data_IF_232002649430
#
_entry.id   IF_232002649430
#
_cell.length_a   1.000
_cell.length_b   1.000
_cell.length_c   1.000
_cell.angle_alpha   90.00
_cell.angle_beta   90.00
_cell.angle_gamma   90.00
#
_symmetry.space_group_name_H-M   'P 1'
#
loop_
_entity.id
_entity.type
_entity.pdbx_description
1 polymer ?
#
# COMPACT_ATOMS: atom_id res chain seq x y z
N UNK A 1 1.74 -29.45 10.03
CA UNK A 1 0.26 -29.15 10.58
C UNK A 1 0.40 -28.88 12.15
N UNK A 2 0.22 -27.83 12.69
CA UNK A 2 0.06 -27.24 14.12
C UNK A 2 -0.89 -27.62 14.76
N UNK A 3 -0.98 -28.44 16.23
CA UNK A 3 -2.09 -28.77 16.89
C UNK A 3 -2.64 -27.53 17.61
N UNK A 4 -4.07 -27.55 17.83
CA UNK A 4 -5.26 -26.50 18.06
C UNK A 4 -4.51 -26.32 19.48
N UNK A 5 -4.12 -24.70 19.54
CA UNK A 5 -3.91 -24.78 20.69
C UNK A 5 -5.32 -23.65 21.12
N UNK A 6 -5.72 -24.33 22.32
CA UNK A 6 -6.89 -23.44 22.57
C UNK A 6 -6.87 -22.75 24.52
N UNK A 7 -6.87 -21.94 24.29
CA UNK A 7 -6.89 -20.85 25.76
C UNK A 7 -8.19 -20.79 26.32
N UNK A 8 -8.64 -21.22 27.24
CA UNK A 8 -9.88 -20.78 27.70
C UNK A 8 -11.08 -20.59 26.77
N UNK A 9 -11.04 -21.69 26.38
CA UNK A 9 -12.23 -22.35 25.52
C UNK A 9 -12.39 -21.86 23.77
N UNK A 10 -10.95 -20.39 23.36
CA UNK A 10 -11.63 -19.97 22.61
C UNK A 10 -10.12 -20.48 21.48
N UNK A 11 -10.29 -20.19 20.45
CA UNK A 11 -8.58 -20.58 19.71
C UNK A 11 -7.91 -19.60 19.50
N UNK A 12 -6.89 -20.22 19.68
CA UNK A 12 -5.45 -18.96 20.46
C UNK A 12 -4.31 -19.30 18.24
N UNK A 13 -4.63 -20.53 17.71
CA UNK A 13 -3.92 -20.30 16.80
C UNK A 13 -4.31 -21.42 15.86
N UNK A 14 -5.05 -21.18 14.59
CA UNK A 14 -5.28 -22.26 13.82
C UNK A 14 -4.52 -21.84 12.83
N UNK A 15 -4.45 -23.07 12.17
CA UNK A 15 -3.45 -23.15 10.66
C UNK A 15 -4.45 -22.71 9.77
N UNK A 16 -4.10 -21.21 9.31
CA UNK A 16 -4.97 -21.08 8.27
C UNK A 16 -4.87 -21.51 6.82
N UNK A 17 -6.21 -22.22 6.18
CA UNK A 17 -5.53 -22.88 4.52
C UNK A 17 -5.33 -21.58 3.97
N UNK A 18 -4.30 -22.05 3.36
CA UNK A 18 -4.07 -20.37 2.18
C UNK A 18 -4.48 -20.74 0.78
N UNK A 19 -5.79 -20.54 0.97
CA UNK A 19 -6.65 -21.10 -0.67
C UNK A 19 -6.60 -20.03 -1.90
N UNK A 20 -6.92 -19.93 -2.77
CA UNK A 20 -6.88 -19.40 -3.70
C UNK A 20 -7.51 -17.77 -3.36
N UNK A 21 -8.59 -17.65 -2.95
CA UNK A 21 -8.51 -16.16 -2.23
C UNK A 21 -7.80 -15.62 -1.47
N UNK A 22 -6.67 -15.94 -0.69
CA UNK A 22 -6.02 -15.14 0.30
C UNK A 22 -4.89 -15.20 -1.20
N UNK A 23 -3.98 -15.55 -2.06
CA UNK A 23 -3.81 -15.05 -3.31
C UNK A 23 -4.36 -13.64 -4.13
N UNK A 24 -5.56 -14.00 -4.45
CA UNK A 24 -5.99 -12.65 -4.67
C UNK A 24 -6.08 -12.02 -4.01
N UNK A 25 -6.42 -11.90 -2.81
CA UNK A 25 -6.55 -10.51 -1.39
C UNK A 25 -4.80 -9.99 -1.92
N UNK A 26 -4.18 -10.98 -1.57
CA UNK A 26 -2.68 -10.63 -1.60
C UNK A 26 -2.34 -9.46 -3.20
N UNK A 27 -2.77 -10.35 -3.72
CA UNK A 27 -2.49 -9.85 -5.27
C UNK A 27 -3.07 -7.89 -5.15
N UNK A 28 -4.45 -7.79 -4.37
CA UNK A 28 -4.82 -7.01 -4.17
C UNK A 28 -3.84 -5.72 -3.44
N UNK A 29 -3.86 -6.29 -2.11
CA UNK A 29 -2.99 -5.12 -1.05
C UNK A 29 -1.55 -4.48 -1.99
N UNK A 30 -0.99 -5.81 -2.71
CA UNK A 30 0.58 -5.81 -3.42
C UNK A 30 -0.06 -4.23 -4.15
N UNK A 31 -0.83 -4.61 -5.62
CA UNK A 31 -1.03 -3.42 -6.45
C UNK A 31 -1.24 -2.45 -5.59
N UNK A 32 -2.20 -2.05 -4.38
CA UNK A 32 -2.82 -0.82 -3.88
C UNK A 32 -1.28 -0.24 -3.50
N UNK A 33 -1.13 -0.99 -2.89
CA UNK A 33 0.63 -0.92 -1.92
C UNK A 33 1.85 0.10 -3.15
N UNK A 34 1.75 -0.87 -4.42
CA UNK A 34 2.62 0.02 -5.26
C UNK A 34 2.02 1.53 -5.47
N UNK A 35 0.25 1.08 -6.25
CA UNK A 35 0.17 2.37 -6.54
C UNK A 35 -0.03 3.78 -5.61
N UNK A 36 0.05 3.24 -4.19
CA UNK A 36 -0.08 4.69 -3.59
C UNK A 36 1.62 4.80 -3.50
N UNK A 37 2.78 4.19 -3.45
CA UNK A 37 4.18 4.27 -3.90
C UNK A 37 4.32 4.99 -4.78
N UNK A 38 3.78 4.75 -6.25
CA UNK A 38 4.13 5.89 -7.37
C UNK A 38 3.18 7.40 -7.40
N UNK A 39 2.40 7.44 -6.11
CA UNK A 39 1.53 9.01 -6.31
C UNK A 39 2.28 9.39 -5.52
N UNK A 40 3.17 9.20 -4.65
CA UNK A 40 3.98 9.53 -3.59
C UNK A 40 5.09 9.87 -4.64
N UNK A 41 5.78 8.79 -4.67
CA UNK A 41 7.04 9.00 -5.83
C UNK A 41 6.80 10.11 -7.15
N UNK A 42 5.44 9.90 -7.50
CA UNK A 42 5.40 11.11 -8.82
C UNK A 42 5.05 12.42 -7.99
N UNK A 43 4.86 12.35 -7.34
CA UNK A 43 4.29 13.81 -6.67
C UNK A 43 6.06 14.59 -6.00
N UNK A 44 6.85 13.49 -5.45
CA UNK A 44 8.25 13.79 -4.88
C UNK A 44 9.15 14.35 -5.96
N UNK A 45 8.94 13.56 -7.22
CA UNK A 45 10.29 13.60 -8.28
C UNK A 45 9.84 15.08 -9.04
N UNK A 46 8.58 15.15 -9.18
CA UNK A 46 7.97 16.31 -9.94
C UNK A 46 7.43 17.52 -8.98
N UNK A 47 8.33 17.60 -8.46
CA UNK A 47 7.92 18.69 -6.78
C UNK A 47 8.90 19.89 -7.65
N UNK A 48 10.22 20.03 -8.03
CA UNK A 48 10.71 20.84 -8.45
C UNK A 48 10.71 21.58 -10.01
N UNK A 49 10.13 20.52 -10.45
CA UNK A 49 10.09 20.65 -12.51
C UNK A 49 9.49 19.80 -12.94
N UNK A 50 7.67 20.09 -14.04
CA UNK A 50 7.71 19.43 -15.22
C UNK A 50 7.53 19.25 -16.53
N UNK A 51 7.25 19.05 -17.18
CA UNK A 51 7.04 19.09 -18.65
C UNK A 51 6.07 19.71 -18.81
N UNK A 52 4.99 20.14 -17.79
CA UNK A 52 3.64 20.99 -17.89
C UNK A 52 4.02 22.75 -17.29
N UNK A 53 4.83 22.46 -16.36
CA UNK A 53 5.03 23.60 -15.35
C UNK A 53 6.60 23.99 -14.72
N UNK A 54 6.99 24.16 -15.76
CA UNK A 54 8.95 24.38 -15.67
C UNK A 54 9.68 24.66 -14.65
N UNK A 55 8.49 25.75 -13.70
CA UNK A 55 9.29 26.68 -12.40
C UNK A 55 8.19 26.15 -11.47
N UNK A 56 7.82 25.32 -11.27
CA UNK A 56 7.10 24.14 -9.95
C UNK A 56 7.63 24.75 -9.02
N UNK A 57 9.16 24.75 -8.24
CA UNK A 57 9.93 25.31 -7.71
C UNK A 57 9.86 26.54 -7.02
N UNK A 58 8.95 27.54 -7.45
CA UNK A 58 8.92 28.94 -7.35
C UNK A 58 7.38 28.73 -6.78
N UNK A 59 6.64 27.67 -7.10
CA UNK A 59 5.09 27.10 -6.27
C UNK A 59 5.02 26.84 -4.68
N UNK A 60 4.79 27.33 -3.96
CA UNK A 60 4.49 26.89 -2.46
C UNK A 60 4.08 24.85 -2.81
N UNK A 61 4.66 24.36 -1.55
CA UNK A 61 4.05 22.89 -1.74
C UNK A 61 2.69 22.86 -1.44
N UNK A 62 1.72 23.53 -1.09
CA UNK A 62 0.55 23.41 -0.96
C UNK A 62 0.27 24.85 -1.45
N UNK A 63 -0.03 24.60 -2.99
CA UNK A 63 -0.45 25.62 -3.93
C UNK A 63 -2.08 25.13 -4.65
N UNK A 64 -3.04 25.84 -3.99
CA UNK A 64 -4.17 25.79 -4.64
C UNK A 64 -4.72 26.76 -5.55
N UNK A 65 -4.31 26.31 -6.96
CA UNK A 65 -4.31 27.74 -8.25
C UNK A 65 -5.85 27.23 -8.47
#
# INVERSE_FOLDING_TARGET
GGDLVAIGGKVALLSIPLGTTYFLVHHIYSFMIHVMVLILLKGVLFARSSHLISDKVNLNFSFPL
#
